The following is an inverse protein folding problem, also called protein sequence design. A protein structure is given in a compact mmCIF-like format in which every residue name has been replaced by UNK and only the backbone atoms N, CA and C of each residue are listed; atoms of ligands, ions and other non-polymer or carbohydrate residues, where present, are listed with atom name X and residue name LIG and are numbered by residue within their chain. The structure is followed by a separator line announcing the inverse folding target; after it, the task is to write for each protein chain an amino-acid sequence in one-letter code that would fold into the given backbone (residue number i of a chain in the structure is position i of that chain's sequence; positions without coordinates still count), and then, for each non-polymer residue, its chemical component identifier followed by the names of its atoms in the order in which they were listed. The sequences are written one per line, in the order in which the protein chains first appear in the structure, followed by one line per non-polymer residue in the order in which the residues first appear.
data_IF_731435503308
#
_entry.id   IF_731435503308
#
_cell.length_a   1.000
_cell.length_b   1.000
_cell.length_c   1.000
_cell.angle_alpha   90.00
_cell.angle_beta   90.00
_cell.angle_gamma   90.00
#
_symmetry.space_group_name_H-M   'P 1'
#
loop_
_entity.id
_entity.type
_entity.pdbx_description
1 polymer ?
#
# COMPACT_ATOMS: atom_id res chain seq x y z
N UNK A 1 -24.73 -27.60 22.13
CA UNK A 1 -23.61 -28.10 21.58
C UNK A 1 -23.88 -29.94 20.79
N UNK A 2 -24.74 -30.06 20.71
CA UNK A 2 -24.36 -31.72 20.24
C UNK A 2 -25.07 -31.59 18.94
N UNK A 3 -25.53 -30.39 18.38
CA UNK A 3 -25.94 -30.38 16.92
C UNK A 3 -24.27 -29.67 16.16
N UNK A 4 -23.20 -29.28 16.60
CA UNK A 4 -22.14 -29.19 15.28
C UNK A 4 -21.36 -30.35 15.36
N UNK A 5 -21.44 -31.47 16.67
CA UNK A 5 -20.53 -32.70 16.38
C UNK A 5 -21.10 -33.55 15.11
N UNK A 6 -22.38 -33.80 14.93
CA UNK A 6 -22.98 -34.71 13.69
C UNK A 6 -22.13 -34.68 13.06
N UNK A 7 -21.59 -33.31 12.40
CA UNK A 7 -20.64 -33.34 10.90
C UNK A 7 -19.58 -33.70 11.03
N UNK A 8 -18.73 -33.77 12.11
CA UNK A 8 -17.61 -33.94 12.34
C UNK A 8 -17.42 -35.53 12.23
N UNK A 9 -18.23 -36.55 12.93
CA UNK A 9 -18.24 -37.52 12.90
C UNK A 9 -18.06 -38.48 11.20
N UNK A 10 -18.77 -37.71 10.36
CA UNK A 10 -19.22 -37.99 8.83
C UNK A 10 -17.24 -37.69 7.99
N UNK A 11 -16.71 -37.03 8.44
CA UNK A 11 -15.54 -37.16 7.88
C UNK A 11 -14.62 -38.45 8.50
N UNK A 12 -14.28 -39.16 7.14
CA UNK A 12 -13.07 -40.03 6.93
C UNK A 12 -11.66 -39.50 7.25
N UNK A 13 -10.74 -39.80 8.31
CA UNK A 13 -9.92 -39.13 9.11
C UNK A 13 -8.82 -39.17 7.22
N UNK A 14 -8.80 -40.41 6.06
CA UNK A 14 -7.61 -40.43 5.45
C UNK A 14 -8.42 -39.42 4.33
N UNK A 15 -9.46 -38.72 4.39
CA UNK A 15 -10.26 -37.96 3.08
C UNK A 15 -9.31 -36.71 3.31
N UNK A 16 -9.28 -36.45 4.94
CA UNK A 16 -8.45 -35.45 5.25
C UNK A 16 -6.77 -35.09 4.80
N UNK A 17 -5.86 -36.23 5.09
CA UNK A 17 -4.68 -36.28 4.90
C UNK A 17 -4.33 -36.21 3.18
N UNK A 18 -5.56 -36.36 2.81
CA UNK A 18 -5.27 -36.71 1.19
C UNK A 18 -5.85 -35.70 0.29
N UNK A 19 -6.42 -34.84 1.05
CA UNK A 19 -7.40 -33.30 0.26
C UNK A 19 -6.30 -32.50 -0.30
N UNK A 20 -6.48 -32.66 -1.85
CA UNK A 20 -6.16 -32.07 -2.47
C UNK A 20 -6.81 -30.09 -2.88
N UNK A 21 -5.91 -29.00 -2.99
CA UNK A 21 -6.39 -27.99 -3.13
C UNK A 21 -5.75 -27.22 -4.71
N UNK A 22 -6.64 -26.32 -5.06
CA UNK A 22 -6.25 -25.11 -6.06
C UNK A 22 -5.24 -24.62 -5.55
N UNK A 23 -3.71 -24.74 -6.84
CA UNK A 23 -2.72 -23.36 -6.31
C UNK A 23 -3.43 -22.43 -6.48
N UNK A 24 -3.14 -20.92 -5.98
CA UNK A 24 -3.18 -19.65 -5.70
C UNK A 24 -1.72 -18.93 -5.88
N UNK A 25 -1.34 -17.45 -6.44
CA UNK A 25 -0.37 -16.84 -6.46
C UNK A 25 -0.16 -16.24 -4.99
N UNK A 26 -0.90 -15.80 -4.03
CA UNK A 26 -0.73 -16.01 -2.58
C UNK A 26 -1.59 -16.71 -1.96
N UNK A 27 -1.48 -17.91 -1.25
CA UNK A 27 -1.61 -18.92 -0.33
C UNK A 27 -1.13 -19.51 0.95
N UNK A 28 -1.76 -19.74 1.90
CA UNK A 28 -0.89 -20.70 2.97
C UNK A 28 0.46 -21.55 2.77
N UNK A 29 1.32 -21.99 3.45
CA UNK A 29 2.64 -22.27 3.11
C UNK A 29 1.94 -24.38 3.09
N UNK A 30 2.45 -24.74 1.88
CA UNK A 30 1.70 -25.96 1.49
C UNK A 30 2.47 -27.31 2.46
N UNK A 31 3.66 -26.68 3.01
CA UNK A 31 4.25 -27.65 3.74
C UNK A 31 3.73 -27.80 4.98
N UNK A 32 3.33 -26.25 5.68
CA UNK A 32 2.98 -26.28 6.97
C UNK A 32 1.12 -27.25 6.94
N UNK A 33 0.13 -26.34 5.74
CA UNK A 33 -0.85 -27.13 5.91
C UNK A 33 -0.80 -28.25 5.51
N UNK A 34 0.00 -29.34 4.83
CA UNK A 34 0.42 -30.89 5.24
C UNK A 34 0.54 -31.66 6.40
N UNK A 35 1.47 -30.87 7.07
CA UNK A 35 2.17 -31.00 8.06
C UNK A 35 0.56 -31.24 9.36
N UNK A 36 0.30 -29.62 9.12
CA UNK A 36 -1.36 -30.05 10.15
C UNK A 36 -2.10 -30.45 9.55
N UNK A 37 -2.48 -30.80 8.45
CA UNK A 37 -3.16 -32.08 7.82
C UNK A 37 -3.32 -33.25 8.18
N UNK A 38 -1.84 -33.35 7.96
CA UNK A 38 -1.63 -35.07 8.86
C UNK A 38 -2.04 -35.02 10.61
N UNK A 39 -1.37 -33.97 11.40
CA UNK A 39 -1.72 -33.96 12.81
C UNK A 39 -3.38 -34.40 13.09
N UNK A 40 -4.44 -33.38 11.98
CA UNK A 40 -5.33 -33.66 12.52
C UNK A 40 -6.18 -34.90 12.02
N UNK A 41 -5.42 -35.49 11.00
CA UNK A 41 -5.98 -36.88 10.73
C UNK A 41 -5.75 -37.56 11.65
N UNK A 42 -4.38 -37.90 12.52
CA UNK A 42 -4.37 -38.63 13.69
C UNK A 42 -5.27 -38.24 14.55
N UNK A 43 -5.73 -37.26 15.11
CA UNK A 43 -6.06 -37.11 15.90
C UNK A 43 -7.62 -37.47 15.84
N UNK A 44 -8.01 -37.50 14.68
CA UNK A 44 -9.54 -37.67 14.07
C UNK A 44 -9.67 -39.26 14.55
N UNK A 45 -8.27 -39.97 13.99
CA UNK A 45 -8.37 -42.03 14.00
C UNK A 45 -8.37 -41.91 15.51
N UNK A 46 -7.61 -41.27 16.54
CA UNK A 46 -7.72 -41.57 17.77
C UNK A 46 -9.05 -41.90 18.56
N UNK A 47 -9.82 -39.93 18.49
CA UNK A 47 -11.05 -40.08 18.56
C UNK A 47 -12.12 -40.67 18.26
N UNK A 48 -12.39 -41.41 16.92
CA UNK A 48 -12.40 -42.52 16.13
C UNK A 48 -12.62 -43.48 17.17
N UNK A 49 -11.09 -44.39 17.45
CA UNK A 49 -11.09 -45.28 17.86
C UNK A 49 -11.60 -45.48 19.48
N UNK A 50 -11.42 -44.21 20.40
CA UNK A 50 -11.84 -43.89 21.54
C UNK A 50 -13.81 -43.87 21.80
N UNK A 51 -14.32 -43.46 20.66
CA UNK A 51 -15.87 -43.72 20.76
C UNK A 51 -16.14 -45.01 19.90
N UNK A 52 -15.32 -45.69 19.27
CA UNK A 52 -15.87 -47.12 18.55
C UNK A 52 -15.53 -47.55 20.41
N UNK A 53 -14.84 -47.52 21.25
CA UNK A 53 -14.32 -48.70 22.53
C UNK A 53 -15.40 -48.32 23.69
N UNK A 54 -15.97 -47.03 24.04
CA UNK A 54 -16.87 -46.74 24.34
C UNK A 54 -18.19 -47.02 23.65
N UNK A 55 -18.34 -47.14 22.53
CA UNK A 55 -19.42 -47.65 22.35
C UNK A 55 -19.82 -49.17 22.33
N UNK A 56 -18.84 -49.65 22.26
CA UNK A 56 -18.70 -51.45 22.30
C UNK A 56 -19.14 -51.42 24.29
N UNK A 57 -18.35 -50.85 25.01
CA UNK A 57 -18.81 -50.84 26.41
C UNK A 57 -20.17 -50.31 26.65
N UNK A 58 -21.03 -49.55 25.98
CA UNK A 58 -21.85 -49.39 25.97
C UNK A 58 -23.00 -50.15 25.62
N UNK A 59 -22.89 -50.85 24.38
CA UNK A 59 -23.30 -51.77 24.02
C UNK A 59 -23.48 -53.35 25.30
N UNK A 60 -22.16 -53.41 25.43
CA UNK A 60 -21.98 -54.70 26.26
C UNK A 60 -22.90 -54.57 28.02
N UNK A 61 -22.68 -53.14 28.02
CA UNK A 61 -23.79 -52.86 29.27
C UNK A 61 -24.66 -52.84 29.29
N UNK A 62 -25.89 -52.50 28.06
CA UNK A 62 -27.19 -52.82 27.47
C UNK A 62 -27.71 -54.09 27.34
N UNK A 63 -26.79 -55.14 27.16
CA UNK A 63 -27.18 -56.01 26.72
C UNK A 63 -27.06 -56.76 28.38
N UNK A 64 -26.39 -56.47 29.14
CA UNK A 64 -26.48 -56.94 30.72
C UNK A 64 -27.67 -56.59 31.79
N UNK A 65 -28.32 -55.09 30.98
CA UNK A 65 -29.40 -54.85 31.59
C UNK A 65 -30.48 -55.13 30.92
N UNK A 66 -30.69 -55.93 29.89
CA UNK A 66 -32.39 -56.10 29.37
C UNK A 66 -32.74 -57.34 30.31
N UNK A 67 -31.76 -57.89 30.96
CA UNK A 67 -32.43 -58.91 32.14
C UNK A 67 -32.93 -58.88 33.57
N UNK A 68 -33.25 -57.51 33.72
CA UNK A 68 -33.73 -56.69 34.69
C UNK A 68 -34.86 -55.86 34.48
N UNK A 69 -36.28 -56.63 33.61
CA UNK A 69 -37.44 -56.14 33.53
C UNK A 69 -38.49 -55.77 34.53
N UNK A 70 -38.34 -54.84 35.40
CA UNK A 70 -39.40 -54.52 36.18
C UNK A 70 -40.46 -53.41 35.67
N UNK A 71 -41.41 -53.65 35.33
CA UNK A 71 -42.84 -52.78 34.83
C UNK A 71 -43.07 -51.67 35.72
N UNK A 72 -43.31 -50.31 35.55
CA UNK A 72 -44.39 -49.82 36.23
C UNK A 72 -44.87 -48.82 35.17
N UNK A 73 -45.20 -48.22 34.74
CA UNK A 73 -46.44 -47.02 34.38
C UNK A 73 -47.62 -46.74 35.10
N UNK A 74 -48.23 -44.98 34.38
CA UNK A 74 -47.80 -43.83 34.16
C UNK A 74 -48.38 -42.95 34.98
N UNK A 75 -48.68 -41.45 35.28
CA UNK A 75 -49.17 -40.69 34.17
C UNK A 75 -49.03 -39.40 33.86
N UNK A 76 -49.51 -38.80 32.83
CA UNK A 76 -49.87 -37.27 32.22
C UNK A 76 -49.47 -36.28 32.00
N UNK A 77 -49.56 -35.50 30.53
CA UNK A 77 -49.62 -35.05 29.68
C UNK A 77 -49.36 -33.27 30.24
N UNK A 78 -49.02 -32.56 29.75
CA UNK A 78 -49.54 -32.03 27.95
C UNK A 78 -48.15 -31.09 27.08
N UNK A 79 -48.52 -31.02 25.80
CA UNK A 79 -47.10 -30.53 24.51
C UNK A 79 -47.58 -28.85 24.89
N UNK A 80 -46.85 -28.05 24.33
CA UNK A 80 -46.54 -26.93 23.57
C UNK A 80 -45.47 -26.38 22.59
N UNK A 81 -45.85 -26.56 21.71
CA UNK A 81 -46.47 -25.32 20.69
C UNK A 81 -44.82 -24.26 20.51
N UNK A 82 -44.83 -23.90 18.97
CA UNK A 82 -44.20 -23.36 18.51
C UNK A 82 -44.28 -21.75 17.90
N UNK A 83 -44.01 -20.65 18.52
CA UNK A 83 -43.47 -19.58 17.62
C UNK A 83 -42.47 -18.04 18.02
N UNK A 84 -42.01 -17.73 16.87
CA UNK A 84 -40.48 -17.51 16.83
C UNK A 84 -40.20 -15.95 17.08
N UNK A 85 -39.60 -15.62 17.86
CA UNK A 85 -39.28 -14.40 18.19
C UNK A 85 -38.07 -14.28 18.67
N UNK A 86 -37.27 -12.71 17.83
CA UNK A 86 -36.32 -12.39 18.28
C UNK A 86 -34.85 -12.29 18.26
N UNK A 87 -34.05 -12.04 16.53
CA UNK A 87 -33.07 -11.51 16.46
C UNK A 87 -32.23 -10.99 17.71
N UNK A 88 -30.79 -11.90 17.33
CA UNK A 88 -29.76 -11.69 18.11
C UNK A 88 -29.14 -10.96 17.18
N UNK A 89 -28.80 -9.56 18.15
CA UNK A 89 -27.52 -8.60 17.71
C UNK A 89 -26.32 -9.18 18.16
N UNK A 90 -25.73 -8.94 16.90
CA UNK A 90 -23.83 -9.43 17.13
C UNK A 90 -22.92 -8.22 16.73
N UNK A 91 -23.35 -7.08 17.69
CA UNK A 91 -22.36 -6.24 17.96
C UNK A 91 -21.64 -6.08 19.65
N UNK A 92 -20.45 -5.85 19.71
CA UNK A 92 -19.88 -5.05 21.09
C UNK A 92 -19.63 -6.39 22.15
N UNK A 93 -17.94 -7.06 22.00
CA UNK A 93 -17.08 -6.83 22.87
C UNK A 93 -15.96 -6.38 22.44
N UNK A 94 -16.03 -5.26 23.06
CA UNK A 94 -14.43 -4.07 23.72
C UNK A 94 -14.11 -4.28 24.50
N UNK A 95 -12.60 -4.94 24.92
CA UNK A 95 -12.52 -5.46 26.37
C UNK A 95 -12.19 -3.78 26.59
N UNK A 96 -12.34 -3.35 27.72
CA UNK A 96 -11.70 -2.63 28.32
C UNK A 96 -10.92 -3.39 29.50
N UNK A 97 -9.42 -2.53 29.38
CA UNK A 97 -8.71 -2.94 30.73
C UNK A 97 -9.13 -1.41 31.57
N UNK A 98 -9.75 -2.20 32.91
CA UNK A 98 -9.47 -0.84 34.19
C UNK A 98 -8.19 -0.49 34.11
N UNK A 99 -7.98 0.83 34.80
CA UNK A 99 -7.13 1.50 35.28
C UNK A 99 -7.69 1.84 36.65
N UNK A 100 -6.77 0.96 37.41
CA UNK A 100 -6.72 1.95 39.03
C UNK A 100 -5.18 2.61 39.70
N UNK A 101 -5.63 3.64 40.44
CA UNK A 101 -5.43 5.30 40.56
C UNK A 101 -4.07 4.70 41.90
N UNK A 102 -3.33 6.10 41.79
CA UNK A 102 -2.61 6.75 42.79
C UNK A 102 -1.21 6.62 43.07
N UNK A 103 0.01 6.94 42.46
CA UNK A 103 1.05 7.35 43.22
C UNK A 103 1.71 8.70 42.92
N UNK A 104 1.78 9.57 43.57
CA UNK A 104 2.24 10.96 43.57
C UNK A 104 3.99 10.99 43.80
N UNK A 105 4.64 11.47 42.71
CA UNK A 105 5.88 12.16 43.19
C UNK A 105 6.81 12.83 41.97
N UNK A 106 7.41 13.94 42.73
CA UNK A 106 7.52 15.38 41.62
C UNK A 106 8.08 15.40 40.23
N UNK A 107 7.98 16.11 39.96
CA UNK A 107 8.55 16.10 38.49
C UNK A 107 9.91 16.81 38.21
N UNK A 108 11.23 16.86 37.94
CA UNK A 108 12.30 17.88 37.75
C UNK A 108 11.72 18.20 36.62
N UNK A 109 11.95 19.76 36.73
CA UNK A 109 11.87 20.74 36.02
C UNK A 109 12.93 20.46 34.26
N UNK A 110 12.93 20.01 32.88
CA UNK A 110 13.53 20.19 32.01
C UNK A 110 13.88 21.71 31.45
N UNK A 111 14.96 22.04 30.89
CA UNK A 111 15.54 23.50 30.82
C UNK A 111 14.46 23.72 29.76
N UNK A 112 14.23 24.98 29.12
CA UNK A 112 13.59 25.71 28.46
C UNK A 112 14.36 25.82 27.49
N UNK A 113 14.44 25.44 25.93
CA UNK A 113 14.00 26.00 24.59
C UNK A 113 15.47 26.53 24.06
N UNK A 114 15.77 27.24 24.39
CA UNK A 114 17.21 28.13 24.05
C UNK A 114 18.42 27.73 24.63
N UNK A 115 18.76 26.73 25.25
CA UNK A 115 20.24 26.14 25.30
C UNK A 115 20.21 24.97 24.24
N UNK A 116 19.44 24.36 23.60
CA UNK A 116 19.51 23.18 22.53
C UNK A 116 19.81 23.28 21.30
N UNK A 117 19.52 25.16 20.65
CA UNK A 117 19.84 25.84 19.81
C UNK A 117 21.22 25.90 19.97
N UNK A 118 22.01 26.76 20.87
CA UNK A 118 23.09 27.06 21.15
C UNK A 118 24.29 25.86 21.07
N UNK A 119 23.98 24.71 21.41
CA UNK A 119 24.65 23.46 21.01
C UNK A 119 24.71 22.73 19.75
N UNK A 120 23.84 23.08 19.18
CA UNK A 120 23.53 22.55 17.55
C UNK A 120 24.10 23.57 17.10
N UNK A 121 24.19 24.44 17.33
CA UNK A 121 25.08 25.42 16.38
C UNK A 121 26.55 25.62 16.53
N UNK A 122 27.16 24.98 17.48
CA UNK A 122 28.67 25.01 18.35
C UNK A 122 29.11 23.68 16.75
N UNK A 123 27.99 22.66 17.07
CA UNK A 123 28.58 21.13 16.57
C UNK A 123 28.89 21.46 14.86
N UNK A 124 28.00 22.17 14.44
CA UNK A 124 28.11 22.98 12.91
C UNK A 124 28.67 23.76 12.48
N UNK A 125 29.44 24.37 13.51
CA UNK A 125 30.95 25.11 12.98
C UNK A 125 32.09 23.90 13.31
N UNK A 126 32.14 22.84 13.95
CA UNK A 126 33.41 22.01 13.99
C UNK A 126 33.18 21.15 13.19
N UNK A 127 32.37 21.03 12.11
CA UNK A 127 32.68 20.35 10.66
C UNK A 127 33.03 20.66 9.63
N UNK A 128 33.67 21.73 9.72
CA UNK A 128 34.35 22.63 8.50
C UNK A 128 35.77 23.56 9.07
N UNK A 129 36.76 22.65 9.09
CA UNK A 129 38.25 22.80 9.21
C UNK A 129 38.91 22.46 8.24
N UNK A 130 38.84 23.63 7.17
CA UNK A 130 39.84 23.46 5.86
C UNK A 130 41.18 22.80 6.03
N UNK A 131 41.14 21.83 5.37
CA UNK A 131 42.74 21.05 4.69
C UNK A 131 42.08 19.96 3.53
N UNK A 132 42.02 20.88 2.66
CA UNK A 132 42.03 19.56 1.70
C UNK A 132 42.69 20.32 0.20
N UNK A 133 43.96 19.25 -0.53
CA UNK A 133 44.38 20.30 -1.72
C UNK A 133 43.36 20.24 -2.77
N UNK A 134 43.55 21.67 -3.29
CA UNK A 134 42.48 21.59 -4.47
C UNK A 134 42.97 20.96 -5.96
N UNK A 135 43.77 20.16 -6.44
CA UNK A 135 44.03 19.52 -7.59
C UNK A 135 43.52 17.76 -7.65
N UNK A 136 42.88 17.64 -6.87
CA UNK A 136 42.26 16.21 -7.26
C UNK A 136 40.95 16.16 -7.57
N UNK A 137 40.44 16.76 -8.26
CA UNK A 137 39.16 16.60 -8.91
C UNK A 137 39.01 15.71 -10.08
N UNK A 138 38.79 14.98 -9.75
CA UNK A 138 38.05 13.64 -10.73
C UNK A 138 37.08 14.12 -11.63
N UNK A 139 37.39 14.35 -13.10
CA UNK A 139 35.92 14.74 -13.73
C UNK A 139 34.62 13.22 -13.95
N UNK A 140 33.49 13.82 -12.97
CA UNK A 140 32.16 12.63 -13.27
C UNK A 140 32.02 12.45 -14.45
N UNK A 141 32.49 11.33 -15.36
CA UNK A 141 31.87 10.22 -15.84
C UNK A 141 29.85 10.27 -15.16
N UNK A 142 29.17 11.07 -15.94
CA UNK A 142 28.07 10.96 -16.38
C UNK A 142 27.30 9.83 -16.55
N UNK A 143 27.08 8.67 -15.79
CA UNK A 143 26.24 7.37 -15.88
C UNK A 143 25.69 7.27 -17.22
N UNK A 144 25.87 6.15 -18.41
CA UNK A 144 25.28 5.97 -19.28
C UNK A 144 23.65 5.60 -18.86
N UNK A 145 23.24 6.26 -19.96
CA UNK A 145 21.98 5.72 -19.53
C UNK A 145 21.77 4.48 -20.00
N UNK A 146 20.63 3.55 -19.12
CA UNK A 146 20.54 2.01 -19.58
C UNK A 146 20.16 1.90 -20.89
N UNK A 147 21.24 1.62 -21.13
CA UNK A 147 20.92 1.05 -22.73
C UNK A 147 19.51 0.35 -23.72
N UNK A 148 18.92 0.15 -22.47
CA UNK A 148 17.51 -0.44 -22.69
C UNK A 148 16.70 0.76 -23.27
N UNK A 149 16.54 1.63 -22.29
CA UNK A 149 15.80 3.20 -22.93
C UNK A 149 15.99 3.22 -24.04
N UNK A 150 16.92 3.54 -24.79
CA UNK A 150 17.65 3.61 -26.24
C UNK A 150 17.47 2.69 -27.16
N UNK A 151 17.34 1.98 -27.19
CA UNK A 151 17.16 1.02 -28.03
C UNK A 151 15.31 0.44 -27.94
N UNK A 152 14.66 1.03 -27.25
CA UNK A 152 13.15 0.91 -27.26
C UNK A 152 13.20 2.17 -28.48
N UNK A 153 13.56 3.29 -27.90
CA UNK A 153 13.37 4.86 -28.42
C UNK A 153 13.62 4.85 -29.63
N UNK A 154 15.22 4.12 -30.06
CA UNK A 154 15.37 3.58 -31.76
C UNK A 154 14.35 2.64 -31.75
N UNK A 155 14.01 1.71 -31.95
CA UNK A 155 12.80 0.89 -31.72
C UNK A 155 11.48 1.41 -32.58
N UNK A 156 10.80 2.62 -31.54
CA UNK A 156 10.24 3.36 -32.10
C UNK A 156 10.29 4.05 -33.03
N UNK A 157 11.50 5.41 -33.17
CA UNK A 157 11.93 5.72 -33.90
C UNK A 157 12.19 5.17 -35.17
N UNK A 158 12.40 4.11 -35.40
CA UNK A 158 12.32 3.09 -36.91
C UNK A 158 11.44 2.56 -37.16
N UNK A 159 9.89 2.64 -36.26
CA UNK A 159 8.61 2.26 -36.45
C UNK A 159 8.07 3.67 -37.23
N UNK A 160 8.41 4.63 -36.84
CA UNK A 160 7.77 5.89 -37.65
C UNK A 160 6.26 5.88 -37.60
N UNK A 161 6.17 7.04 -37.99
CA UNK A 161 4.49 7.25 -38.00
C UNK A 161 3.60 6.09 -39.03
N UNK A 162 2.68 5.27 -38.60
CA UNK A 162 2.55 4.32 -39.98
C UNK A 162 1.99 4.64 -40.91
N UNK A 163 2.23 4.72 -42.10
CA UNK A 163 1.77 5.00 -43.31
C UNK A 163 0.30 4.51 -44.07
N UNK A 164 -0.08 4.75 -44.39
CA UNK A 164 -1.26 4.83 -44.75
C UNK A 164 -1.55 3.43 -45.29
N UNK A 165 -0.72 3.05 -46.30
CA UNK A 165 -0.75 1.25 -46.87
C UNK A 165 -0.25 0.58 -45.40
N UNK A 166 0.27 0.72 -44.51
CA UNK A 166 0.45 0.09 -42.98
C UNK A 166 -1.32 -0.08 -42.61
N UNK A 167 -1.89 1.28 -42.58
CA UNK A 167 -3.43 0.91 -41.92
C UNK A 167 -4.13 0.18 -42.95
N UNK A 168 -4.25 0.10 -44.46
CA UNK A 168 -4.89 -0.74 -45.45
C UNK A 168 -4.46 -1.79 -45.14
N UNK A 169 -3.27 -2.41 -44.65
CA UNK A 169 -3.28 -3.73 -44.44
C UNK A 169 -3.58 -4.14 -43.40
N UNK A 170 -3.48 -3.76 -42.33
CA UNK A 170 -3.88 -3.75 -40.82
C UNK A 170 -5.51 -4.09 -41.41
N UNK A 171 -6.01 -2.78 -41.72
CA UNK A 171 -7.75 -2.93 -41.99
C UNK A 171 -7.98 -4.52 -43.04
N UNK A 172 -7.24 -5.12 -44.08
CA UNK A 172 -7.56 -6.15 -44.59
C UNK A 172 -6.74 -7.40 -44.04
N UNK A 173 -6.13 -7.04 -42.93
CA UNK A 173 -6.17 -8.35 -41.56
C UNK A 173 -7.44 -8.66 -41.03
N UNK A 174 -7.62 -7.67 -40.77
CA UNK A 174 -9.40 -7.30 -39.43
C UNK A 174 -10.12 -7.79 -40.22
N UNK A 175 -10.09 -7.30 -41.83
CA UNK A 175 -11.28 -7.96 -42.32
C UNK A 175 -11.86 -9.40 -42.47
N UNK A 176 -9.97 -9.99 -42.89
CA UNK A 176 -9.74 -11.43 -43.21
C UNK A 176 -9.57 -12.12 -41.45
N UNK A 177 -9.46 -11.64 -40.73
CA UNK A 177 -9.38 -12.61 -39.66
C UNK A 177 -10.41 -12.75 -38.43
N UNK A 178 -11.27 -11.68 -39.01
CA UNK A 178 -12.33 -11.41 -38.42
C UNK A 178 -12.44 -10.85 -36.76
N UNK A 179 -11.08 -11.04 -35.85
CA UNK A 179 -11.01 -11.04 -34.58
C UNK A 179 -10.74 -9.20 -35.08
N UNK A 180 -11.46 -8.44 -34.18
CA UNK A 180 -11.23 -7.03 -34.34
C UNK A 180 -10.12 -6.91 -32.48
N UNK A 181 -8.94 -6.92 -32.60
CA UNK A 181 -8.28 -6.74 -31.01
C UNK A 181 -9.11 -5.80 -30.40
N UNK A 182 -9.58 -6.67 -29.43
CA UNK A 182 -10.22 -5.66 -28.67
C UNK A 182 -9.38 -5.06 -27.64
N UNK A 183 -8.94 -3.34 -28.37
CA UNK A 183 -8.24 -2.51 -27.48
C UNK A 183 -9.00 -2.43 -26.15
N UNK A 184 -7.93 -2.97 -25.27
CA UNK A 184 -8.61 -2.97 -24.07
C UNK A 184 -8.96 -1.63 -23.74
N UNK A 185 -9.98 -1.31 -23.25
CA UNK A 185 -10.70 0.43 -23.48
C UNK A 185 -9.92 0.01 -22.38
N UNK A 186 -8.90 1.93 -21.93
CA UNK A 186 -7.69 2.12 -20.87
C UNK A 186 -8.59 1.96 -19.68
N UNK A 187 -8.59 1.09 -18.77
CA UNK A 187 -8.88 1.04 -17.72
C UNK A 187 -9.38 2.30 -16.74
N UNK A 188 -8.60 3.84 -17.49
CA UNK A 188 -9.70 4.89 -16.73
C UNK A 188 -10.14 5.53 -18.17
N UNK A 189 -11.27 4.91 -18.63
CA UNK A 189 -12.03 5.38 -20.21
C UNK A 189 -13.22 6.27 -19.09
N UNK A 190 -13.57 6.48 -17.71
CA UNK A 190 -14.29 7.32 -17.03
C UNK A 190 -13.51 8.44 -17.45
N UNK A 191 -12.65 8.96 -17.13
CA UNK A 191 -11.82 10.27 -17.27
C UNK A 191 -11.41 10.48 -18.72
N UNK A 192 -11.72 10.12 -20.12
CA UNK A 192 -11.31 10.15 -20.86
C UNK A 192 -12.26 11.19 -21.57
N UNK A 193 -13.51 11.71 -20.88
CA UNK A 193 -14.60 12.60 -22.13
C UNK A 193 -14.73 13.49 -20.27
N UNK A 194 -15.17 13.19 -19.23
CA UNK A 194 -15.68 13.72 -18.08
C UNK A 194 -15.12 14.52 -17.13
N UNK A 195 -13.62 14.25 -16.93
CA UNK A 195 -12.69 14.86 -15.88
C UNK A 195 -12.43 16.79 -16.95
N UNK A 196 -12.31 16.42 -18.33
CA UNK A 196 -12.07 17.55 -19.02
C UNK A 196 -13.35 18.49 -19.44
N UNK A 197 -14.36 18.00 -18.67
CA UNK A 197 -15.51 19.36 -18.38
C UNK A 197 -16.24 19.55 -16.91
N UNK A 198 -15.58 19.37 -16.27
CA UNK A 198 -15.70 19.61 -14.78
C UNK A 198 -15.01 21.45 -14.67
N UNK A 199 -15.38 22.11 -14.57
CA UNK A 199 -15.07 23.52 -14.56
C UNK A 199 -14.28 23.79 -13.41
N UNK A 200 -14.55 23.08 -12.22
CA UNK A 200 -13.98 23.40 -11.23
C UNK A 200 -12.26 22.37 -10.90
N UNK A 201 -11.58 23.05 -10.91
CA UNK A 201 -9.96 22.49 -10.82
C UNK A 201 -9.44 21.38 -9.47
N UNK A 202 -10.46 21.72 -8.14
CA UNK A 202 -10.48 21.16 -7.31
C UNK A 202 -11.23 19.47 -7.43
N UNK A 203 -12.25 19.81 -8.03
CA UNK A 203 -13.61 18.69 -8.11
C UNK A 203 -12.82 17.83 -9.51
N UNK A 204 -11.95 18.16 -10.30
CA UNK A 204 -11.01 17.73 -11.03
C UNK A 204 -10.10 16.67 -10.51
N UNK A 205 -9.25 17.27 -9.48
CA UNK A 205 -8.31 16.84 -8.44
C UNK A 205 -9.03 15.58 -8.28
N UNK A 206 -9.97 16.02 -7.04
CA UNK A 206 -10.89 15.40 -6.53
C UNK A 206 -11.15 13.72 -7.33
N UNK A 207 -11.77 14.36 -8.30
CA UNK A 207 -12.27 13.07 -9.23
C UNK A 207 -10.96 11.90 -9.77
N UNK A 208 -10.01 12.61 -10.44
CA UNK A 208 -8.37 12.34 -10.56
C UNK A 208 -8.01 11.52 -9.41
N UNK A 209 -7.95 11.82 -8.39
CA UNK A 209 -7.57 11.34 -7.07
C UNK A 209 -8.29 10.13 -6.77
N UNK A 210 -9.86 10.42 -6.74
CA UNK A 210 -10.31 8.97 -7.13
C UNK A 210 -10.38 7.60 -7.68
N UNK A 211 -10.08 8.32 -9.23
CA UNK A 211 -9.91 7.01 -9.66
C UNK A 211 -8.48 6.33 -9.56
N UNK A 212 -7.19 7.16 -9.78
CA UNK A 212 -5.84 6.68 -9.89
C UNK A 212 -5.44 6.32 -8.55
N UNK A 213 -6.31 6.61 -7.41
CA UNK A 213 -5.43 6.15 -5.69
C UNK A 213 -5.24 4.68 -5.71
N UNK A 214 -6.23 3.58 -5.77
CA UNK A 214 -6.56 2.15 -5.80
C UNK A 214 -5.29 1.59 -6.40
N UNK A 215 -5.45 1.83 -7.59
CA UNK A 215 -4.40 1.27 -8.51
C UNK A 215 -3.14 1.13 -7.96
N UNK A 216 -2.95 2.56 -7.99
CA UNK A 216 -1.33 3.28 -7.94
C UNK A 216 -1.17 2.89 -6.11
N UNK A 217 -2.09 2.64 -5.25
CA UNK A 217 -2.04 1.96 -4.21
C UNK A 217 -1.69 0.53 -4.15
N UNK A 218 -1.83 -0.31 -5.01
CA UNK A 218 -1.66 -1.87 -5.22
C UNK A 218 -0.51 -1.89 -5.70
N UNK A 219 0.25 -1.14 -6.51
CA UNK A 219 1.30 -0.99 -7.27
C UNK A 219 2.47 -1.36 -6.15
N UNK A 220 2.33 0.25 -5.53
CA UNK A 220 2.99 0.41 -4.35
C UNK A 220 2.95 -0.62 -3.23
N UNK A 221 2.02 -1.23 -3.00
CA UNK A 221 1.73 -2.61 -2.12
C UNK A 221 3.03 -3.53 -2.94
N UNK A 222 2.69 -4.08 -3.93
CA UNK A 222 3.37 -5.12 -4.66
C UNK A 222 4.59 -4.77 -4.70
N UNK A 223 5.03 -3.54 -4.90
CA UNK A 223 6.51 -2.65 -5.11
C UNK A 223 7.65 -3.15 -3.55
N UNK A 224 6.57 -2.67 -2.70
CA UNK A 224 7.25 -2.65 -1.47
C UNK A 224 7.15 -4.40 -0.88
N UNK A 225 6.21 -5.23 -1.18
CA UNK A 225 6.48 -6.45 -0.77
C UNK A 225 7.71 -7.39 -1.28
N UNK A 226 7.40 -6.98 -2.43
CA UNK A 226 8.87 -7.41 -3.56
C UNK A 226 10.05 -7.30 -2.97
N UNK A 227 10.42 -6.11 -2.58
CA UNK A 227 11.71 -5.32 -1.94
C UNK A 227 11.49 -6.07 -0.98
N UNK A 228 11.01 -6.35 0.35
CA UNK A 228 10.86 -6.89 1.86
C UNK A 228 11.01 -8.44 1.15
N UNK A 229 10.76 -8.59 0.47
CA UNK A 229 10.88 -10.48 0.07
C UNK A 229 12.39 -10.57 -0.38
N UNK A 230 13.27 -10.10 -1.16
CA UNK A 230 14.13 -9.73 -1.12
C UNK A 230 15.19 -9.45 -0.38
N UNK A 231 14.97 -8.60 0.79
CA UNK A 231 15.73 -8.63 1.56
C UNK A 231 15.92 -9.61 2.58
N UNK A 232 15.02 -10.79 2.49
CA UNK A 232 14.76 -12.02 3.82
C UNK A 232 15.82 -12.52 3.81
N UNK A 233 16.78 -12.98 2.77
CA UNK A 233 17.98 -13.95 2.55
C UNK A 233 19.19 -13.19 3.25
N UNK A 234 19.21 -12.06 3.00
CA UNK A 234 19.92 -10.82 2.69
C UNK A 234 20.34 -10.87 4.23
N UNK A 235 19.02 -10.57 5.03
CA UNK A 235 18.97 -10.40 6.43
C UNK A 235 19.81 -11.83 7.49
N UNK A 236 19.02 -12.88 6.98
CA UNK A 236 18.63 -13.62 7.77
C UNK A 236 20.81 -14.68 7.51
N UNK A 237 21.43 -14.18 6.94
CA UNK A 237 23.04 -14.74 6.93
C UNK A 237 23.47 -13.65 7.41
N UNK A 238 23.31 -12.52 7.74
CA UNK A 238 24.17 -11.78 8.33
C UNK A 238 24.30 -12.25 9.96
N UNK A 239 24.94 -12.50 10.84
CA UNK A 239 25.24 -13.54 12.24
C UNK A 239 25.18 -12.10 13.05
N UNK A 240 25.26 -10.89 12.28
CA UNK A 240 25.30 -10.17 13.84
C UNK A 240 24.14 -8.27 13.03
N UNK A 241 23.37 -8.33 14.00
CA UNK A 241 22.31 -6.96 13.70
C UNK A 241 22.92 -5.49 12.96
N UNK A 242 24.23 -5.74 12.85
CA UNK A 242 24.73 -4.57 12.60
C UNK A 242 24.60 -4.19 10.73
N UNK A 243 23.77 -3.87 10.43
CA UNK A 243 23.50 -3.11 9.15
C UNK A 243 23.80 -2.48 8.29
N UNK A 244 24.78 -2.02 7.54
CA UNK A 244 24.76 -0.22 6.84
C UNK A 244 23.64 -0.27 6.11
N UNK A 245 22.74 0.71 6.58
CA UNK A 245 21.78 1.43 5.54
C UNK A 245 21.80 1.16 4.38
N UNK A 246 22.73 2.22 4.08
CA UNK A 246 23.27 2.31 2.46
C UNK A 246 23.61 1.28 2.01
N UNK A 247 23.55 0.21 2.18
CA UNK A 247 24.29 -1.18 1.47
C UNK A 247 23.24 -2.46 1.09
N UNK A 248 22.21 -2.09 2.42
CA UNK A 248 20.89 -2.21 2.54
C UNK A 248 19.87 -2.30 1.81
N UNK A 249 19.72 -0.88 1.38
CA UNK A 249 18.31 0.06 0.33
C UNK A 249 19.63 1.00 0.15
N UNK A 250 20.54 0.56 -1.02
CA UNK A 250 21.21 1.93 -1.56
C UNK A 250 19.90 2.75 -2.09
N UNK A 251 20.46 4.02 -2.34
CA UNK A 251 19.53 4.93 -3.14
C UNK A 251 19.36 5.10 -4.19
N UNK A 252 19.82 4.18 -5.28
CA UNK A 252 19.77 3.61 -6.85
C UNK A 252 18.58 3.17 -6.91
N UNK A 253 18.18 2.13 -5.83
CA UNK A 253 17.19 1.02 -5.66
C UNK A 253 15.90 1.76 -5.64
N UNK A 254 16.00 3.19 -5.10
CA UNK A 254 14.32 3.74 -5.47
C UNK A 254 13.76 3.80 -5.86
N UNK A 255 14.38 4.12 -7.48
CA UNK A 255 13.47 3.75 -8.77
C UNK A 255 12.25 2.44 -8.50
N UNK A 256 13.16 1.17 -8.14
CA UNK A 256 12.29 -0.21 -8.36
C UNK A 256 10.77 -0.02 -7.31
N UNK A 257 11.01 0.69 -6.17
CA UNK A 257 10.09 0.71 -5.31
C UNK A 257 8.91 1.52 -5.70
N UNK A 258 9.02 2.57 -7.57
CA UNK A 258 8.15 3.03 -7.66
C UNK A 258 7.94 2.77 -9.26
N UNK A 259 8.03 1.34 -9.41
CA UNK A 259 8.04 0.68 -10.56
C UNK A 259 6.74 0.57 -11.10
N UNK A 260 6.63 1.11 -12.61
CA UNK A 260 4.79 1.30 -12.68
C UNK A 260 4.15 2.99 -12.13
N UNK A 261 4.71 3.37 -11.32
CA UNK A 261 4.30 4.76 -10.68
C UNK A 261 3.89 5.89 -12.08
N UNK A 262 5.06 5.96 -12.49
CA UNK A 262 5.17 6.81 -14.22
C UNK A 262 3.74 7.13 -14.81
N UNK A 263 3.24 5.70 -15.04
CA UNK A 263 2.23 5.70 -15.80
C UNK A 263 0.79 6.43 -15.03
N UNK A 264 0.71 6.08 -14.07
CA UNK A 264 -0.41 6.88 -13.23
C UNK A 264 0.15 8.34 -12.94
N UNK A 265 1.24 8.77 -12.42
CA UNK A 265 1.34 10.49 -12.44
C UNK A 265 1.51 11.14 -14.07
N UNK A 266 1.69 10.30 -15.08
CA UNK A 266 2.11 11.39 -16.29
C UNK A 266 0.43 11.03 -16.29
N UNK A 267 -0.16 10.16 -16.21
CA UNK A 267 -2.19 10.16 -16.50
C UNK A 267 -2.87 10.68 -16.04
N UNK A 268 -2.48 11.86 -14.43
CA UNK A 268 -2.72 12.65 -13.43
C UNK A 268 -1.97 14.23 -14.01
N UNK A 269 -1.19 14.23 -14.32
CA UNK A 269 -0.68 15.12 -15.12
C UNK A 269 -1.34 15.66 -16.49
N UNK A 270 -1.33 14.55 -17.24
CA UNK A 270 -2.26 14.70 -18.15
C UNK A 270 -3.73 15.13 -18.17
N UNK A 271 -4.67 14.87 -16.67
CA UNK A 271 -5.75 15.44 -16.66
C UNK A 271 -5.84 16.68 -16.29
N UNK A 272 -4.41 17.47 -15.18
CA UNK A 272 -4.28 18.30 -14.78
C UNK A 272 -3.93 19.62 -16.03
N UNK A 273 -3.72 19.26 -17.43
CA UNK A 273 -3.18 19.69 -18.59
C UNK A 273 -4.32 19.49 -19.55
N UNK A 274 -5.28 19.01 -19.20
CA UNK A 274 -6.50 19.51 -19.94
C UNK A 274 -6.56 18.28 -21.20
N UNK A 275 -5.66 17.08 -21.11
CA UNK A 275 -5.06 15.99 -22.17
C UNK A 275 -3.77 16.31 -22.81
N UNK A 276 -2.85 17.68 -22.57
CA UNK A 276 -2.10 17.75 -23.04
C UNK A 276 -0.98 16.84 -22.14
N UNK A 277 -0.01 16.41 -22.48
CA UNK A 277 1.06 15.55 -21.91
C UNK A 277 2.10 16.01 -21.64
N UNK A 278 2.61 15.91 -20.08
CA UNK A 278 3.79 16.52 -19.68
C UNK A 278 4.62 16.06 -18.65
N UNK A 279 5.79 16.26 -19.05
CA UNK A 279 7.00 15.01 -18.36
C UNK A 279 6.80 15.39 -16.51
N UNK A 280 6.70 14.08 -16.68
CA UNK A 280 6.98 14.21 -14.97
C UNK A 280 8.08 13.63 -14.50
N UNK A 281 8.66 13.46 -15.09
CA UNK A 281 10.09 12.54 -14.19
C UNK A 281 10.29 12.80 -13.31
N UNK A 282 10.89 14.13 -12.10
CA UNK A 282 11.01 15.06 -11.36
C UNK A 282 9.80 14.75 -10.18
N UNK A 283 8.55 14.71 -10.45
CA UNK A 283 7.34 14.02 -9.84
C UNK A 283 7.94 12.35 -9.36
N UNK A 284 8.12 11.53 -10.44
CA UNK A 284 8.41 10.54 -10.19
C UNK A 284 9.64 9.98 -9.21
N UNK A 285 10.82 11.01 -9.59
CA UNK A 285 11.89 10.64 -8.79
C UNK A 285 12.09 11.42 -7.67
N UNK A 286 10.99 12.22 -7.02
CA UNK A 286 10.43 12.89 -5.93
C UNK A 286 9.61 11.52 -5.04
N UNK A 287 8.68 10.58 -5.75
CA UNK A 287 8.32 10.15 -5.13
C UNK A 287 9.13 8.54 -4.74
N UNK A 288 9.76 8.57 -5.51
CA UNK A 288 11.10 7.24 -5.19
C UNK A 288 11.97 7.52 -4.36
N UNK A 289 12.62 8.73 -4.12
CA UNK A 289 13.00 9.08 -2.53
C UNK A 289 12.59 8.99 -1.59
N UNK A 290 11.64 9.36 -1.46
CA UNK A 290 10.83 9.36 -0.40
C UNK A 290 9.94 7.90 0.08
N UNK A 291 9.58 7.25 -0.80
CA UNK A 291 9.36 5.66 -0.75
C UNK A 291 10.80 5.34 0.12
N UNK A 292 12.17 5.59 -0.78
CA UNK A 292 13.17 5.14 -0.15
C UNK A 292 13.67 5.23 1.24
N UNK A 293 13.40 6.94 1.54
CA UNK A 293 14.06 7.14 2.74
C UNK A 293 12.82 6.66 3.53
N UNK A 294 11.63 6.56 3.72
CA UNK A 294 10.54 5.57 4.00
C UNK A 294 10.86 4.48 4.74
N UNK A 295 11.44 3.62 3.77
CA UNK A 295 11.90 2.31 3.94
C UNK A 295 12.80 2.13 4.65
N UNK A 296 14.04 2.85 4.38
CA UNK A 296 15.20 3.13 5.36
C UNK A 296 15.12 3.45 6.63
N UNK A 297 14.16 4.95 6.99
CA UNK A 297 13.58 4.82 8.22
C UNK A 297 12.77 3.72 9.05
N UNK A 298 12.50 3.26 8.45
CA UNK A 298 11.61 2.09 9.04
C UNK A 298 12.45 0.94 9.56
N UNK A 299 13.37 0.82 8.35
CA UNK A 299 14.14 -0.40 8.57
C UNK A 299 15.31 -0.18 9.94
N UNK A 300 15.65 0.92 9.88
CA UNK A 300 16.46 1.54 10.98
C UNK A 300 15.32 1.15 12.25
N UNK A 301 14.53 1.57 12.41
CA UNK A 301 13.29 1.44 13.52
C UNK A 301 13.19 0.17 13.89
N UNK A 302 13.13 -0.83 13.21
CA UNK A 302 12.31 -2.07 13.26
C UNK A 302 13.61 -3.06 13.51
N UNK A 303 15.25 -2.79 12.78
CA UNK A 303 15.98 -3.77 13.01
C UNK A 303 16.69 -3.95 14.12
N UNK A 304 16.63 -2.95 14.68
CA UNK A 304 17.54 -3.02 15.91
C UNK A 304 16.76 -3.60 17.39
N UNK A 305 15.68 -4.26 17.28
CA UNK A 305 14.92 -5.11 18.25
C UNK A 305 15.62 -6.69 18.60
N UNK A 306 15.00 -7.02 19.54
CA UNK A 306 15.60 -8.47 19.39
C UNK A 306 15.02 -9.59 18.90
N UNK A 307 13.91 -8.99 17.77
CA UNK A 307 12.99 -10.43 17.88
C UNK A 307 13.20 -10.99 16.39
N UNK A 308 12.63 -12.30 15.93
CA UNK A 308 13.15 -12.40 14.62
C UNK A 308 12.96 -11.74 13.33
N UNK A 309 13.62 -11.60 12.55
CA UNK A 309 13.78 -10.71 11.22
C UNK A 309 12.29 -10.48 10.30
N UNK A 310 11.71 -11.66 10.42
CA UNK A 310 10.60 -11.97 9.23
C UNK A 310 9.65 -11.13 10.26
N UNK A 311 9.76 -11.30 11.83
CA UNK A 311 8.51 -10.19 12.55
C UNK A 311 8.82 -8.86 11.97
N UNK A 312 9.93 -8.25 12.26
CA UNK A 312 10.55 -7.10 11.86
C UNK A 312 10.22 -6.38 10.35
N UNK A 313 10.27 -7.55 9.70
CA UNK A 313 9.48 -7.18 8.10
C UNK A 313 8.48 -7.10 7.32
N UNK A 314 7.63 -8.28 8.61
CA UNK A 314 6.37 -8.09 8.43
C UNK A 314 6.02 -6.28 9.18
N UNK A 315 6.43 -6.21 10.28
CA UNK A 315 5.83 -5.09 11.20
C UNK A 315 6.35 -3.60 9.85
N UNK A 316 7.21 -3.75 9.50
CA UNK A 316 7.61 -2.44 8.33
C UNK A 316 6.53 -3.04 7.44
N UNK A 317 6.03 -3.92 6.45
CA UNK A 317 5.30 -4.06 6.03
C UNK A 317 3.30 -3.69 6.14
N UNK A 318 3.30 -3.84 7.50
CA UNK A 318 1.96 -3.61 7.92
C UNK A 318 1.94 -2.07 8.12
N UNK A 319 2.83 -1.33 8.79
CA UNK A 319 3.15 0.36 8.91
C UNK A 319 2.61 0.82 7.75
N UNK A 320 3.62 0.20 6.44
CA UNK A 320 3.36 0.69 5.03
C UNK A 320 1.84 0.46 4.72
N UNK A 321 1.01 -0.44 4.46
CA UNK A 321 -0.26 -0.56 4.75
C UNK A 321 -1.40 0.11 4.95
N UNK A 322 -0.63 0.49 6.29
CA UNK A 322 -1.86 1.09 7.34
C UNK A 322 -2.07 2.33 6.92
N UNK A 323 -0.42 3.07 6.79
CA UNK A 323 -0.50 4.40 7.11
C UNK A 323 0.59 5.32 5.87
N UNK A 324 1.20 4.90 5.29
CA UNK A 324 1.85 5.62 4.24
C UNK A 324 1.91 5.42 3.07
N UNK A 325 1.23 4.19 2.53
CA UNK A 325 1.21 3.84 1.25
C UNK A 325 0.10 4.74 0.43
N UNK A 326 -1.02 4.45 1.32
CA UNK A 326 -2.29 5.67 0.93
C UNK A 326 -2.68 7.26 0.77
N UNK A 327 -1.49 7.62 1.32
CA UNK A 327 -1.04 9.24 1.09
C UNK A 327 0.01 9.11 0.36
N UNK A 328 1.07 8.63 0.31
CA UNK A 328 2.42 8.60 -0.79
C UNK A 328 1.70 8.54 -2.37
N UNK A 329 0.68 7.80 -2.47
CA UNK A 329 -0.22 7.08 -3.71
C UNK A 329 -1.02 8.57 -4.11
N UNK A 330 -1.79 9.15 -2.81
CA UNK A 330 -2.65 10.25 -3.48
C UNK A 330 -1.81 11.61 -3.49
N UNK A 331 -0.83 11.83 -2.81
CA UNK A 331 -0.20 13.04 -2.88
C UNK A 331 1.31 12.98 -4.49
N UNK A 332 1.18 11.43 -4.90
CA UNK A 332 2.17 11.36 -6.01
C UNK A 332 1.14 11.67 -7.34
N UNK A 333 -0.06 11.48 -7.47
CA UNK A 333 -1.36 11.89 -8.14
C UNK A 333 -1.80 13.34 -7.80
N UNK A 334 -1.29 14.19 -7.01
CA UNK A 334 -2.13 15.30 -6.50
C UNK A 334 -0.81 16.20 -7.19
N UNK A 335 0.60 15.71 -7.11
CA UNK A 335 1.84 16.51 -7.39
C UNK A 335 1.80 16.09 -8.90
N UNK A 336 1.39 15.42 -9.53
CA UNK A 336 1.53 15.06 -11.22
C UNK A 336 0.11 16.48 -11.60
N UNK A 337 -1.06 15.75 -11.40
CA UNK A 337 -1.93 16.64 -11.86
C UNK A 337 -1.79 18.35 -11.05
N UNK A 338 -1.51 18.82 -10.33
CA UNK A 338 -0.75 20.07 -9.97
C UNK A 338 0.25 20.31 -11.23
N UNK A 339 1.18 19.78 -11.31
CA UNK A 339 2.08 19.74 -12.44
C UNK A 339 1.60 19.68 -13.73
N UNK A 340 0.62 19.03 -14.49
CA UNK A 340 0.11 19.55 -15.22
C UNK A 340 -0.82 20.41 -15.85
N UNK A 341 -1.69 20.92 -14.72
CA UNK A 341 -2.23 22.48 -14.47
C UNK A 341 -1.08 23.76 -14.75
N UNK A 342 -0.62 23.72 -14.05
CA UNK A 342 0.53 24.71 -13.72
C UNK A 342 1.39 24.29 -15.49
N UNK A 343 1.72 23.36 -16.29
CA UNK A 343 2.37 23.11 -17.33
C UNK A 343 1.64 24.04 -18.57
N UNK A 344 0.35 24.32 -18.52
CA UNK A 344 -0.26 25.00 -19.56
C UNK A 344 -0.99 26.19 -19.00
N UNK A 345 -0.29 26.96 -17.70
CA UNK A 345 -0.49 28.34 -17.94
C UNK A 345 0.28 29.26 -18.71
N UNK A 346 0.25 30.17 -18.97
CA UNK A 346 1.28 30.46 -20.06
C UNK A 346 2.39 31.49 -19.05
N UNK A 347 3.67 31.37 -19.63
CA UNK A 347 4.94 31.90 -19.00
C UNK A 347 5.38 33.30 -18.20
N UNK A 348 3.96 33.99 -18.74
CA UNK A 348 4.18 35.58 -18.45
C UNK A 348 2.93 35.80 -17.64
N UNK A 349 1.76 35.06 -17.74
CA UNK A 349 0.65 35.18 -17.26
C UNK A 349 0.35 34.85 -15.16
N UNK A 350 -0.37 36.09 -15.31
CA UNK A 350 -0.84 36.12 -13.43
C UNK A 350 -1.62 34.98 -12.82
N UNK A 351 -0.86 34.30 -11.95
CA UNK A 351 -1.23 33.09 -10.90
C UNK A 351 -1.45 33.52 -9.77
N UNK A 352 -2.81 32.73 -9.31
CA UNK A 352 -2.93 32.74 -7.59
C UNK A 352 -2.76 31.40 -6.91
N UNK A 353 -2.46 31.39 -6.08
CA UNK A 353 -2.67 30.04 -5.03
C UNK A 353 -3.88 29.62 -4.93
N UNK A 354 -4.48 28.98 -5.07
CA UNK A 354 -6.12 28.41 -5.00
C UNK A 354 -5.99 27.56 -3.88
N UNK A 355 -6.89 27.46 -2.46
CA UNK A 355 -6.82 26.36 -1.78
C UNK A 355 -8.37 25.37 -2.06
N UNK A 356 -8.06 23.72 -1.87
CA UNK A 356 -9.40 23.78 -1.47
C UNK A 356 -10.27 23.96 -1.03
N UNK A 357 -11.72 23.92 -0.80
CA UNK A 357 -12.85 24.35 -0.48
C UNK A 357 -12.55 23.17 1.10
N UNK A 358 -12.46 22.04 1.39
CA UNK A 358 -11.79 21.66 2.23
C UNK A 358 -11.09 22.46 3.06
N UNK A 359 -10.22 23.28 2.91
CA UNK A 359 -9.19 23.91 3.69
C UNK A 359 -7.87 23.96 3.29
N UNK A 360 -6.70 24.66 4.10
CA UNK A 360 -5.41 24.85 3.49
C UNK A 360 -4.68 23.38 4.61
N UNK A 361 -4.16 22.43 3.93
CA UNK A 361 -2.87 21.57 4.64
C UNK A 361 -2.57 21.66 5.77
N UNK A 362 -2.05 23.19 5.82
CA UNK A 362 -1.24 23.90 7.21
C UNK A 362 -1.20 25.27 7.07
N UNK A 363 0.27 26.10 7.74
CA UNK A 363 0.01 27.20 7.84
C UNK A 363 0.71 28.25 6.31
N UNK A 364 1.64 27.15 5.75
CA UNK A 364 2.96 27.41 4.68
C UNK A 364 1.62 27.41 3.59
N UNK A 365 0.55 26.57 3.45
CA UNK A 365 -0.08 26.48 2.40
C UNK A 365 -1.11 27.77 2.46
N UNK A 366 -1.40 28.67 3.89
CA UNK A 366 -2.30 29.55 3.99
C UNK A 366 -1.51 30.73 3.27
N UNK A 367 -0.20 30.83 4.04
CA UNK A 367 0.20 32.26 3.81
C UNK A 367 0.46 31.81 2.17
N UNK A 368 0.77 31.15 1.19
CA UNK A 368 0.91 31.35 0.17
C UNK A 368 -0.40 31.34 -0.77
N UNK A 369 -1.39 31.21 -0.06
CA UNK A 369 -3.24 31.66 -0.21
C UNK A 369 -3.50 32.76 -0.19
N UNK A 370 -2.53 33.88 0.77
CA UNK A 370 -2.50 34.86 0.93
C UNK A 370 -1.54 36.05 0.56
N UNK A 371 -0.73 35.60 -0.15
CA UNK A 371 0.38 35.98 -1.12
C UNK A 371 -0.35 37.01 -2.58
N UNK A 372 -2.01 36.71 -2.84
CA UNK A 372 -2.19 37.11 -3.93
C UNK A 372 -1.86 36.89 -5.03
N UNK A 373 -1.42 37.71 -6.21
CA UNK A 373 -1.39 37.69 -7.55
C UNK A 373 0.11 37.43 -7.61
N UNK A 374 0.60 36.44 -8.29
CA UNK A 374 1.94 36.50 -9.04
C UNK A 374 2.56 36.16 -10.38
N UNK A 375 3.22 36.02 -10.93
CA UNK A 375 3.70 35.64 -12.54
C UNK A 375 3.79 34.22 -12.32
N UNK A 376 3.61 33.85 -13.50
CA UNK A 376 3.79 32.17 -13.54
C UNK A 376 5.74 31.86 -13.18
N UNK A 377 6.41 31.19 -12.89
CA UNK A 377 7.59 30.92 -12.38
C UNK A 377 8.42 31.83 -11.32
N UNK A 378 7.39 32.99 -10.66
CA UNK A 378 7.94 33.39 -9.61
C UNK A 378 7.30 32.35 -8.01
N UNK A 379 7.92 32.17 -7.41
CA UNK A 379 7.88 31.49 -6.06
C UNK A 379 6.55 32.26 -5.35
N UNK A 380 5.93 31.25 -4.52
CA UNK A 380 5.50 32.02 -3.37
C UNK A 380 6.06 31.99 -2.16
N UNK A 381 5.87 32.59 -0.67
CA UNK A 381 5.84 32.80 -0.02
C UNK A 381 6.38 31.38 0.93
N UNK A 382 6.66 30.37 0.10
CA UNK A 382 6.83 29.01 1.01
C UNK A 382 8.25 28.73 -0.01
N UNK A 383 8.51 29.24 -0.73
CA UNK A 383 9.54 29.51 -1.83
C UNK A 383 9.01 28.81 -3.16
N UNK A 384 7.84 27.87 -3.47
CA UNK A 384 7.37 26.91 -3.85
C UNK A 384 6.73 27.77 -5.49
N UNK A 385 7.36 27.14 -6.28
CA UNK A 385 6.18 27.81 -7.35
C UNK A 385 4.93 27.37 -7.81
N UNK A 386 4.60 26.21 -7.21
CA UNK A 386 3.19 25.43 -7.55
C UNK A 386 2.90 24.09 -6.29
N UNK A 387 1.79 23.68 -5.90
CA UNK A 387 2.07 22.66 -4.99
C UNK A 387 2.41 21.25 -5.42
N UNK A 388 2.08 20.32 -4.29
CA UNK A 388 2.21 20.61 -3.05
C UNK A 388 3.23 20.93 -2.31
N UNK A 389 3.05 22.03 -1.38
CA UNK A 389 3.56 22.25 -0.58
C UNK A 389 4.23 21.01 0.66
N UNK A 390 3.44 20.08 0.54
CA UNK A 390 3.83 19.03 1.37
C UNK A 390 2.49 18.12 1.71
N UNK A 391 2.70 16.81 2.24
CA UNK A 391 2.09 15.88 2.24
C UNK A 391 0.19 15.94 2.86
N UNK A 392 -0.26 15.77 1.81
CA UNK A 392 -1.69 15.83 1.93
C UNK A 392 -2.17 17.36 1.64
N UNK A 393 -1.29 18.43 0.93
CA UNK A 393 -1.75 18.76 0.07
C UNK A 393 -2.33 18.69 -0.87
N UNK A 394 -3.55 19.72 -0.94
CA UNK A 394 -4.79 19.71 -2.11
C UNK A 394 -4.52 21.09 -2.83
N UNK A 395 -4.15 21.94 -2.25
CA UNK A 395 -4.03 23.41 -3.06
C UNK A 395 -3.74 23.19 -4.67
N UNK A 396 -3.90 24.48 -5.67
CA UNK A 396 -3.47 24.50 -6.63
C UNK A 396 -2.79 25.84 -7.64
N UNK A 397 -2.32 25.79 -8.16
CA UNK A 397 -2.07 26.90 -9.19
C UNK A 397 -2.99 27.48 -9.97
N UNK A 398 -3.70 28.36 -10.22
CA UNK A 398 -4.55 28.66 -11.43
C UNK A 398 -4.38 30.30 -11.92
N UNK A 399 -4.54 30.66 -12.80
CA UNK A 399 -4.36 31.92 -13.77
C UNK A 399 -5.36 32.91 -12.78
N UNK A 400 -5.13 33.79 -12.43
CA UNK A 400 -5.56 34.74 -11.72
C UNK A 400 -7.06 35.21 -12.38
N UNK A 401 -7.01 34.85 -13.61
CA UNK A 401 -8.65 35.78 -14.59
C UNK A 401 -9.66 34.70 -14.65
N UNK A 402 -9.19 33.52 -13.87
CA UNK A 402 -10.53 32.61 -13.62
C UNK A 402 -11.00 32.67 -12.33
#
# INVERSE_FOLDING_TARGET
MVQHARGASEIDPDSVTKAEFSHVFRGYAIEEVREFLEDVGEELHRLQSELSAARSVQAATQVGNESSSITHNPPADPPTDVRPGTVIDLQSHRLTLERDDLQTDEDPELPLGDEIDVRRWAERQQTFTQDADPDDIVPFQRPKSPQRRAVIDELFARLGEPQPNDVEWAREVLIRTGEIPVISQSPYSSLHGEAETIVDHHDRLRSTVGELARPTVVQLKQNMAARLELLLPELKLASVNKFEMSQLVPSAMDDELVEGLVSFVATAAKYGAGGTKVNVTGVSEKVARCVGDWLRERLVAHLDDEVAIEVRLRAVYREWKKTAVDLIATDAIAAGFALGLYATIASDAPVRWQTPPEGCCGTVCHDNALAGTRFRGQEFPSGHQFPPVGPGCRSLVVPAGQ
#
